data_IF_093002286611
#
_entry.id   IF_093002286611
#
_cell.length_a   1.000
_cell.length_b   1.000
_cell.length_c   1.000
_cell.angle_alpha   90.00
_cell.angle_beta   90.00
_cell.angle_gamma   90.00
#
_symmetry.space_group_name_H-M   'P 1'
#
loop_
_entity.id
_entity.type
_entity.pdbx_description
1 polymer ?
#
# COMPACT_ATOMS: atom_id res chain seq x y z
N UNK A 1 1.44 -8.97 -16.36
CA UNK A 1 1.16 -8.79 -15.00
C UNK A 1 0.27 -8.30 -14.45
N UNK A 2 -0.79 -8.54 -13.30
CA UNK A 2 -1.88 -8.02 -12.97
C UNK A 2 -1.38 -6.91 -11.28
N UNK A 3 -2.12 -6.13 -11.71
CA UNK A 3 -2.24 -5.21 -10.27
C UNK A 3 -3.42 -4.86 -9.68
N UNK A 4 -3.29 -5.28 -8.57
CA UNK A 4 -5.28 -5.44 -7.35
C UNK A 4 -5.14 -5.39 -6.76
N UNK A 5 -6.35 -5.17 -5.82
CA UNK A 5 -6.70 -4.79 -4.37
C UNK A 5 -6.54 -6.52 -3.50
N UNK A 6 -6.06 -6.44 -2.36
CA UNK A 6 -5.56 -7.99 -2.27
C UNK A 6 -7.34 -8.52 -1.44
N UNK A 7 -7.72 -9.71 -1.85
CA UNK A 7 -9.09 -9.86 -1.35
C UNK A 7 -9.05 -9.92 0.21
N UNK A 8 -10.09 -9.68 1.14
CA UNK A 8 -10.29 -9.15 2.30
C UNK A 8 -10.81 -10.76 2.69
N UNK A 9 -10.01 -11.72 3.67
CA UNK A 9 -10.27 -12.33 4.50
C UNK A 9 -11.12 -12.76 5.24
N UNK A 10 -12.50 -14.11 5.00
CA UNK A 10 -13.38 -14.15 5.42
C UNK A 10 -13.49 -14.42 6.73
N UNK A 11 -12.23 -15.15 7.63
CA UNK A 11 -12.27 -15.39 9.29
C UNK A 11 -10.71 -14.73 9.86
N UNK A 12 -11.08 -14.55 10.66
CA UNK A 12 -9.63 -14.07 12.12
C UNK A 12 -8.77 -14.37 11.74
N UNK A 13 -8.57 -15.90 11.22
CA UNK A 13 -7.47 -17.02 11.26
C UNK A 13 -6.65 -16.81 9.93
N UNK A 14 -7.81 -16.95 8.57
CA UNK A 14 -7.53 -16.00 7.29
C UNK A 14 -6.95 -14.49 6.87
N UNK A 15 -7.62 -14.18 8.05
CA UNK A 15 -6.59 -12.95 8.30
C UNK A 15 -5.01 -12.58 8.64
N UNK A 16 -5.07 -12.70 9.78
CA UNK A 16 -4.18 -13.34 10.65
C UNK A 16 -2.59 -13.97 9.30
N UNK A 17 -3.19 -15.43 8.59
CA UNK A 17 -2.30 -15.90 7.92
C UNK A 17 -2.47 -14.87 6.53
N UNK A 18 -2.85 -14.47 6.10
CA UNK A 18 -2.87 -13.54 4.45
C UNK A 18 -1.73 -12.39 5.15
N UNK A 19 -1.79 -11.63 6.39
CA UNK A 19 -1.04 -11.06 6.80
C UNK A 19 -0.06 -10.92 7.30
N UNK A 20 0.46 -12.53 7.58
CA UNK A 20 1.56 -13.05 7.76
C UNK A 20 2.67 -13.04 6.34
N UNK A 21 1.72 -13.41 5.24
CA UNK A 21 2.16 -13.69 3.64
C UNK A 21 3.00 -12.04 3.36
N UNK A 22 1.75 -11.39 3.66
CA UNK A 22 1.55 -9.79 3.00
C UNK A 22 2.88 -9.01 3.75
N UNK A 23 3.49 -9.22 4.86
CA UNK A 23 4.19 -8.70 5.73
C UNK A 23 5.69 -9.07 5.29
N UNK A 24 6.08 -10.47 4.76
CA UNK A 24 7.02 -10.45 4.15
C UNK A 24 7.78 -9.50 3.20
N UNK A 25 6.97 -8.83 2.17
CA UNK A 25 6.97 -7.78 1.09
C UNK A 25 7.16 -6.68 2.54
N UNK A 26 6.49 -6.61 3.06
CA UNK A 26 6.71 -5.43 4.21
C UNK A 26 7.88 -5.05 4.87
N UNK A 27 8.62 -6.07 5.23
CA UNK A 27 10.03 -6.31 6.21
C UNK A 27 11.06 -6.23 4.81
N UNK A 28 10.85 -6.85 3.65
CA UNK A 28 11.64 -5.89 2.66
C UNK A 28 11.68 -4.76 2.96
N UNK A 29 10.35 -3.98 2.59
CA UNK A 29 10.56 -2.65 2.41
C UNK A 29 11.25 -2.32 3.69
N UNK A 30 10.98 -2.56 4.51
CA UNK A 30 11.65 -1.52 5.78
C UNK A 30 13.50 -1.71 5.82
N UNK A 31 13.89 -3.08 5.59
CA UNK A 31 15.01 -3.41 5.78
C UNK A 31 15.59 -2.86 4.35
N UNK A 32 15.18 -3.05 2.99
CA UNK A 32 16.34 -2.69 2.21
C UNK A 32 16.27 -0.70 2.36
N UNK A 33 15.19 0.22 3.01
CA UNK A 33 14.89 1.63 2.67
C UNK A 33 15.64 1.90 4.07
N UNK A 34 14.92 1.15 5.36
CA UNK A 34 15.71 1.88 6.43
C UNK A 34 16.38 1.20 7.31
N UNK A 35 16.81 0.05 7.18
CA UNK A 35 17.97 -0.68 7.63
C UNK A 35 17.52 -1.51 8.86
N UNK A 36 16.14 -1.89 9.27
CA UNK A 36 15.24 -2.00 10.35
C UNK A 36 14.23 -2.86 9.94
N UNK A 37 14.01 -3.81 11.29
CA UNK A 37 12.65 -4.70 11.37
C UNK A 37 11.63 -4.13 11.43
N UNK A 38 10.34 -4.41 10.74
CA UNK A 38 8.83 -3.58 11.21
C UNK A 38 8.82 -4.72 12.75
N UNK A 39 7.93 -3.57 13.45
CA UNK A 39 7.73 -4.24 15.33
C UNK A 39 6.67 -4.46 15.40
N UNK A 40 5.43 -3.80 14.31
CA UNK A 40 3.87 -3.93 14.43
C UNK A 40 3.67 -5.12 14.68
N UNK A 41 2.94 -6.14 15.49
CA UNK A 41 2.68 -7.48 15.44
C UNK A 41 1.45 -7.37 13.93
N UNK A 42 1.51 -8.88 13.89
CA UNK A 42 0.77 -9.56 13.06
C UNK A 42 -0.56 -9.55 12.79
N UNK A 43 -1.07 -9.73 14.51
CA UNK A 43 -2.17 -9.18 14.67
C UNK A 43 -3.09 -7.75 14.81
N UNK A 44 -2.45 -7.20 15.20
CA UNK A 44 -2.67 -5.80 15.28
C UNK A 44 -3.21 -5.24 13.14
N UNK A 45 -2.08 -5.66 12.50
CA UNK A 45 -2.24 -5.26 11.26
C UNK A 45 -3.45 -5.94 10.97
N UNK A 46 -4.07 -7.54 11.52
CA UNK A 46 -5.38 -7.66 11.13
C UNK A 46 -6.18 -7.52 11.40
N UNK A 47 -6.10 -6.64 12.60
CA UNK A 47 -7.72 -6.02 13.29
C UNK A 47 -7.29 -4.68 12.74
N UNK A 48 -6.17 -3.81 12.25
CA UNK A 48 -6.40 -3.11 11.47
C UNK A 48 -7.38 -3.16 9.82
N UNK A 49 -6.92 -3.94 9.69
CA UNK A 49 -7.43 -4.34 8.16
C UNK A 49 -9.31 -4.77 8.68
N UNK A 50 -9.56 -5.59 9.32
CA UNK A 50 -10.77 -5.57 9.72
C UNK A 50 -11.58 -4.36 9.88
N UNK A 51 -11.03 -3.34 10.60
CA UNK A 51 -11.47 -2.02 10.64
C UNK A 51 -11.56 -1.01 10.01
N UNK A 52 -11.12 -1.38 8.39
CA UNK A 52 -10.44 -0.83 7.77
C UNK A 52 -10.18 0.58 8.01
N UNK A 53 -8.91 0.02 8.69
CA UNK A 53 -7.45 1.05 9.42
C UNK A 53 -6.20 0.66 7.81
N UNK A 54 -6.43 -0.05 7.74
CA UNK A 54 -5.30 -0.48 6.45
C UNK A 54 -6.04 -1.44 5.70
N UNK A 55 -5.59 -1.39 4.39
CA UNK A 55 -5.66 -1.59 3.28
C UNK A 55 -4.40 -2.12 2.31
N UNK A 56 -4.26 -3.10 1.44
CA UNK A 56 -2.85 -3.86 0.36
C UNK A 56 -3.56 -3.73 -1.13
N UNK A 57 -2.68 -3.82 -1.50
CA UNK A 57 -2.54 -3.64 -3.21
C UNK A 57 -1.63 -4.95 -3.46
N UNK A 58 -1.88 -5.39 -4.50
CA UNK A 58 -0.62 -6.62 -4.98
C UNK A 58 -0.42 -6.53 -6.33
N UNK A 59 0.90 -7.08 -6.82
CA UNK A 59 1.32 -7.51 -7.89
C UNK A 59 1.33 -8.80 -8.34
N UNK A 60 0.63 -9.03 -8.98
CA UNK A 60 1.13 -10.53 -9.56
C UNK A 60 1.32 -10.98 -10.74
N UNK A 61 2.24 -12.16 -11.00
CA UNK A 61 2.58 -12.51 -11.99
C UNK A 61 2.12 -13.26 -12.98
N UNK A 62 2.38 -13.47 -14.50
CA UNK A 62 1.63 -14.24 -14.95
C UNK A 62 1.29 -15.89 -14.97
N UNK A 63 1.95 -15.94 -13.58
CA UNK A 63 1.68 -17.53 -12.89
C UNK A 63 0.88 -17.40 -11.77
N UNK A 64 0.24 -16.13 -11.49
CA UNK A 64 0.03 -15.86 -10.66
C UNK A 64 0.34 -15.48 -9.05
N UNK A 65 1.56 -15.59 -9.16
CA UNK A 65 2.46 -15.47 -7.90
C UNK A 65 2.30 -13.89 -7.65
N UNK A 66 2.60 -14.00 -6.65
CA UNK A 66 2.60 -12.19 -5.39
C UNK A 66 4.18 -11.80 -5.78
N UNK A 67 4.16 -11.18 -6.13
CA UNK A 67 5.70 -10.65 -6.42
C UNK A 67 5.97 -8.77 -5.87
N UNK A 68 4.81 -8.16 -5.72
CA UNK A 68 4.76 -7.12 -5.12
C UNK A 68 3.52 -6.88 -4.30
N UNK A 69 3.66 -5.76 -3.32
CA UNK A 69 2.33 -5.26 -2.04
C UNK A 69 2.66 -3.86 -1.64
N UNK A 70 2.17 -3.24 -1.83
CA UNK A 70 1.71 -1.77 -0.98
C UNK A 70 0.45 -2.06 0.32
N UNK A 71 1.25 -1.65 1.31
CA UNK A 71 0.20 -1.33 2.38
C UNK A 71 -0.28 0.16 2.42
N UNK A 72 -1.36 0.17 2.60
CA UNK A 72 -2.23 1.66 2.82
C UNK A 72 -2.50 1.82 4.12
N UNK A 73 -2.31 3.07 4.21
CA UNK A 73 -3.38 3.12 6.07
C UNK A 73 -4.59 4.37 5.81
N UNK A 74 -5.41 4.35 5.93
CA UNK A 74 -7.06 5.11 5.96
C UNK A 74 -7.35 5.44 7.37
N UNK A 75 -7.34 7.19 7.42
CA UNK A 75 -7.91 7.62 8.09
C UNK A 75 -9.10 8.52 8.34
N UNK A 76 -9.44 8.91 9.48
CA UNK A 76 -10.13 10.22 9.59
C UNK A 76 -9.34 11.04 9.42
N UNK A 77 -10.16 12.58 8.62
CA UNK A 77 -9.95 13.29 8.10
C UNK A 77 -10.41 14.75 8.98
N UNK A 78 -11.31 14.03 10.16
CA UNK A 78 -12.18 15.17 10.99
C UNK A 78 -12.99 15.94 9.87
N UNK A 79 -13.37 15.95 8.92
CA UNK A 79 -14.19 16.86 7.90
C UNK A 79 -15.28 16.05 7.83
N UNK A 80 -15.86 14.30 8.30
CA UNK A 80 -16.56 13.47 7.77
C UNK A 80 -15.78 12.47 6.32
N UNK A 81 -14.57 12.98 5.73
CA UNK A 81 -13.76 12.22 4.77
C UNK A 81 -12.90 11.55 4.99
N UNK A 82 -12.57 10.78 4.44
CA UNK A 82 -10.94 9.93 4.80
C UNK A 82 -9.75 10.15 4.14
N UNK A 83 -9.04 10.07 4.44
CA UNK A 83 -7.46 9.92 3.28
C UNK A 83 -6.82 8.77 3.48
N UNK A 84 -5.96 8.69 2.99
CA UNK A 84 -5.20 7.52 2.44
C UNK A 84 -3.45 7.71 2.24
N UNK A 85 -2.84 6.58 3.15
CA UNK A 85 -1.33 6.85 2.88
C UNK A 85 -1.17 5.86 2.75
N UNK A 86 0.05 5.85 1.25
CA UNK A 86 0.73 4.26 1.00
C UNK A 86 2.26 4.40 1.68
N UNK A 87 1.74 3.58 2.60
CA UNK A 87 2.98 3.34 4.01
C UNK A 87 4.15 2.51 4.01
N UNK A 88 3.76 1.13 2.37
CA UNK A 88 5.42 0.86 2.29
C UNK A 88 4.92 0.43 0.92
N UNK A 89 5.48 0.21 -0.44
CA UNK A 89 5.26 -0.11 -0.98
C UNK A 89 6.75 -1.15 -1.58
N UNK A 90 6.72 -2.77 -2.26
CA UNK A 90 7.45 -3.15 -2.35
C UNK A 90 7.44 -3.86 -3.46
N UNK A 91 7.84 -4.07 -4.68
CA UNK A 91 8.06 -4.55 -5.73
C UNK A 91 9.27 -6.28 -6.09
N UNK A 92 9.60 -7.15 -5.69
CA UNK A 92 10.46 -7.77 -6.23
C UNK A 92 11.57 -7.45 -7.14
N UNK A 93 12.82 -7.68 -7.36
CA UNK A 93 13.40 -6.81 -7.62
C UNK A 93 13.55 -7.24 -9.34
N UNK A 94 13.29 -8.31 -9.73
CA UNK A 94 13.07 -9.21 -11.06
C UNK A 94 12.09 -8.28 -11.69
N UNK A 95 11.12 -7.88 -11.13
CA UNK A 95 10.01 -7.18 -11.60
C UNK A 95 10.21 -5.71 -11.04
N UNK A 96 10.92 -4.90 -11.07
CA UNK A 96 11.17 -3.62 -11.08
C UNK A 96 11.63 -3.00 -12.62
N UNK A 97 11.25 -1.39 -12.77
CA UNK A 97 11.62 -1.28 -14.06
C UNK A 97 10.56 -1.21 -14.92
N UNK A 98 9.38 -1.66 -14.35
CA UNK A 98 8.30 -2.37 -15.78
C UNK A 98 6.85 -1.41 -15.10
N UNK A 99 6.85 0.44 -14.26
CA UNK A 99 5.84 0.83 -14.17
C UNK A 99 4.84 0.03 -13.08
N UNK A 100 5.39 -0.95 -12.45
CA UNK A 100 4.38 -1.25 -11.88
C UNK A 100 3.68 -1.14 -10.26
N UNK A 101 4.83 -0.22 -9.81
CA UNK A 101 4.64 1.12 -9.09
C UNK A 101 3.61 2.35 -9.48
N UNK A 102 4.01 2.81 -10.07
CA UNK A 102 2.62 3.59 -11.21
C UNK A 102 1.16 3.25 -11.16
N UNK A 103 1.43 1.64 -11.72
CA UNK A 103 0.36 1.11 -11.80
C UNK A 103 -0.67 0.89 -10.96
N UNK A 104 0.01 0.71 -9.63
CA UNK A 104 -0.05 0.29 -8.12
C UNK A 104 -1.19 2.25 -7.57
N UNK A 105 -0.35 3.03 -7.93
CA UNK A 105 -1.11 4.22 -7.36
C UNK A 105 -2.34 4.52 -8.78
N UNK A 106 -1.91 4.13 -9.76
CA UNK A 106 -3.09 4.29 -10.01
C UNK A 106 -4.16 3.72 -9.82
N UNK A 107 -4.01 2.36 -9.33
CA UNK A 107 -5.46 1.49 -8.72
C UNK A 107 -5.80 2.03 -7.59
N UNK A 108 -5.31 2.60 -6.83
CA UNK A 108 -5.17 3.30 -5.49
C UNK A 108 -6.09 4.73 -5.89
N UNK A 109 -5.48 5.09 -6.47
CA UNK A 109 -6.67 6.13 -6.74
C UNK A 109 -7.63 5.72 -6.91
N UNK A 110 -8.28 5.29 -8.10
CA UNK A 110 -9.23 4.73 -8.58
C UNK A 110 -10.43 3.55 -7.33
N UNK A 111 -9.65 3.07 -6.97
CA UNK A 111 -10.76 2.34 -5.44
C UNK A 111 -10.63 3.27 -4.55
N UNK A 112 -9.80 4.23 -4.00
CA UNK A 112 -10.02 4.55 -2.68
C UNK A 112 -11.31 5.96 -3.42
N UNK A 113 -10.73 6.41 -4.09
CA UNK A 113 -12.13 7.86 -4.85
C UNK A 113 -13.00 6.85 -4.53
N UNK A 114 -13.78 5.41 -5.02
CA UNK A 114 -14.75 4.96 -5.05
C UNK A 114 -15.12 4.70 -3.67
N UNK A 115 -14.19 5.04 -2.56
CA UNK A 115 -14.63 4.29 -1.32
C UNK A 115 -14.65 5.53 -0.47
N UNK A 116 -14.76 7.19 -0.96
CA UNK A 116 -14.58 8.68 -0.17
C UNK A 116 -13.73 8.92 0.20
N UNK A 117 -12.42 8.51 -0.02
CA UNK A 117 -11.53 8.38 0.37
C UNK A 117 -10.87 9.88 -0.53
N UNK A 118 -10.42 11.20 -0.05
CA UNK A 118 -10.07 12.42 -0.68
C UNK A 118 -9.05 12.57 -1.22
N UNK A 119 -7.96 11.98 -0.35
CA UNK A 119 -6.85 12.23 -0.55
C UNK A 119 -5.72 11.10 -0.13
N UNK A 120 -4.99 10.74 -0.90
CA UNK A 120 -3.57 10.01 -1.01
C UNK A 120 -2.40 10.46 -1.15
N UNK A 121 -1.74 10.28 -0.03
CA UNK A 121 -0.21 10.52 0.52
C UNK A 121 0.62 9.59 0.17
N UNK A 122 1.46 9.99 -0.60
CA UNK A 122 2.88 8.93 -1.00
C UNK A 122 4.26 9.52 -0.01
N UNK A 123 4.98 9.26 0.71
CA UNK A 123 6.04 9.65 1.18
C UNK A 123 6.96 9.13 0.19
N UNK A 124 8.08 10.40 0.42
CA UNK A 124 9.41 9.95 -1.10
C UNK A 124 10.14 10.84 -0.21
N UNK A 125 11.43 10.04 -0.68
CA UNK A 125 12.85 10.63 -0.47
C UNK A 125 12.93 11.83 -1.66
N UNK A 126 13.34 12.62 -0.74
CA UNK A 126 14.06 13.93 -1.48
C UNK A 126 14.47 13.77 -3.07
N UNK A 127 14.92 13.06 -3.62
CA UNK A 127 15.75 12.35 -4.69
C UNK A 127 14.97 11.79 -5.79
N UNK A 128 13.27 11.82 -5.22
CA UNK A 128 12.29 10.90 -6.22
C UNK A 128 11.27 11.63 -6.91
N UNK A 129 11.68 12.09 -8.41
CA UNK A 129 10.72 12.68 -8.74
C UNK A 129 9.32 11.91 -9.38
N UNK A 130 8.03 12.07 -8.21
CA UNK A 130 6.99 12.13 -8.76
C UNK A 130 6.02 12.73 -9.37
N UNK A 131 6.44 13.81 -9.99
CA UNK A 131 5.55 14.66 -10.71
C UNK A 131 4.30 14.64 -11.34
N UNK A 132 4.72 13.16 -12.10
CA UNK A 132 3.28 12.79 -12.77
C UNK A 132 2.19 11.83 -12.25
N UNK A 133 2.37 11.97 -10.65
CA UNK A 133 1.68 11.71 -9.81
C UNK A 133 0.26 12.83 -9.87
N UNK A 134 0.75 13.84 -10.08
CA UNK A 134 -0.18 15.10 -9.96
C UNK A 134 -0.35 15.56 -8.65
N UNK A 135 0.30 15.33 -7.45
CA UNK A 135 0.24 16.07 -6.14
C UNK A 135 0.76 17.12 -6.02
N UNK A 136 0.62 17.82 -4.97
CA UNK A 136 1.74 18.75 -3.83
C UNK A 136 2.62 18.01 -3.31
N UNK A 137 4.06 18.38 -3.64
CA UNK A 137 5.01 18.20 -2.55
C UNK A 137 5.24 18.42 -1.25
N UNK A 138 5.33 17.63 -0.08
CA UNK A 138 5.28 18.15 0.99
C UNK A 138 6.27 17.26 2.15
N UNK A 139 7.45 17.14 1.59
CA UNK A 139 7.81 15.86 2.03
C UNK A 139 7.16 14.28 1.95
N UNK A 140 6.15 14.78 1.64
CA UNK A 140 5.16 13.41 0.40
C UNK A 140 4.39 13.91 -0.21
N UNK A 141 4.12 13.33 -1.44
CA UNK A 141 2.95 14.25 -2.61
C UNK A 141 1.56 13.50 -1.88
N UNK A 142 0.77 14.61 -1.92
CA UNK A 142 -0.45 14.38 -1.79
C UNK A 142 -1.28 14.73 -3.12
N UNK A 143 -2.26 13.03 -3.29
CA UNK A 143 -3.09 14.06 -4.61
C UNK A 143 -4.39 14.10 -4.02
N UNK A 144 -5.59 15.22 -4.56
CA UNK A 144 -6.53 15.52 -4.28
C UNK A 144 -7.29 14.34 -5.00
N UNK A 145 -8.19 13.52 -4.19
CA UNK A 145 -9.06 12.57 -5.11
C UNK A 145 -10.12 13.14 -5.20
#
# INVERSE_FOLDING_TARGET
MKVQTVKFPQTPEATLAEVNKLRVFIDKYHQERFNYEQTMPSEMVAVMWHSAQVDFLEVLNDEEERVGVAMVSIYPKGDGTRGATMTAAYIDEPYRGQGLFKQMIGLAKVVYRARNITTLDIPVDSDKDLSWFGGLYMKTYRSEL
#
